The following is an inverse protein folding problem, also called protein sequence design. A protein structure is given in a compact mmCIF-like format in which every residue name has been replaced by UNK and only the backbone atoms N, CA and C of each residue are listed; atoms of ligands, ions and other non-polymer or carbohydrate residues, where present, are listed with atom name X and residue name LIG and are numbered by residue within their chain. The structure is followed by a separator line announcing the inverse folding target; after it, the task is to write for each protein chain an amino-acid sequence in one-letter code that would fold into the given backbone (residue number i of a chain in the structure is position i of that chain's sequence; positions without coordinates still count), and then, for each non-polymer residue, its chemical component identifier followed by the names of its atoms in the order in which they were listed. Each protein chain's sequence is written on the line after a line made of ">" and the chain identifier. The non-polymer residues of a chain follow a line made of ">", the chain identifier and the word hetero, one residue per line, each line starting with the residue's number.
data_IF_758702175368
#
_entry.id   IF_758702175368
#
_cell.length_a   1.000
_cell.length_b   1.000
_cell.length_c   1.000
_cell.angle_alpha   90.00
_cell.angle_beta   90.00
_cell.angle_gamma   90.00
#
_symmetry.space_group_name_H-M   'P 1'
#
loop_
_entity.id
_entity.type
_entity.pdbx_description
1 polymer ?
#
# COMPACT_ATOMS: atom_id res chain seq x y z
N UNK A 1 22.56 -4.03 -7.25
CA UNK A 1 22.05 -5.31 -6.32
C UNK A 1 21.82 -5.00 -4.94
N UNK A 2 21.07 -4.57 -4.28
CA UNK A 2 20.99 -4.45 -2.98
C UNK A 2 19.96 -4.76 -2.43
N UNK A 3 20.38 -5.20 -0.91
CA UNK A 3 19.45 -5.64 -0.11
C UNK A 3 18.27 -5.30 0.46
N UNK A 4 17.16 -6.55 0.33
CA UNK A 4 16.21 -7.50 0.88
C UNK A 4 16.28 -7.00 2.21
N UNK A 5 15.54 -5.85 2.62
CA UNK A 5 14.50 -4.92 3.45
C UNK A 5 12.95 -5.67 3.09
N UNK A 6 12.39 -6.72 2.97
CA UNK A 6 11.42 -7.63 1.55
C UNK A 6 9.78 -6.86 2.42
N UNK A 7 9.67 -6.33 1.52
CA UNK A 7 8.16 -5.91 1.24
C UNK A 7 7.71 -5.13 1.88
N UNK A 8 7.96 -5.02 2.87
CA UNK A 8 6.74 -4.27 3.74
C UNK A 8 7.41 -2.36 3.74
N UNK A 9 8.81 -2.52 3.66
CA UNK A 9 9.71 -1.10 4.11
C UNK A 9 9.14 -0.55 2.67
N UNK A 10 9.52 -0.47 1.26
CA UNK A 10 8.75 0.36 0.31
C UNK A 10 7.43 0.67 -0.14
N UNK A 11 6.56 0.01 0.36
CA UNK A 11 5.17 0.07 0.68
C UNK A 11 4.72 0.70 1.30
N UNK A 12 5.26 0.79 2.68
CA UNK A 12 4.81 1.55 3.86
C UNK A 12 5.39 2.90 3.48
N UNK A 13 6.23 2.98 2.66
CA UNK A 13 7.05 4.16 2.88
C UNK A 13 6.34 5.14 1.28
N UNK A 14 5.72 4.20 0.39
CA UNK A 14 4.65 4.63 -0.23
C UNK A 14 3.19 5.60 -0.14
N UNK A 15 3.38 4.23 1.04
CA UNK A 15 1.54 4.63 1.97
C UNK A 15 2.17 6.36 2.55
N UNK A 16 3.70 6.56 3.34
CA UNK A 16 3.49 7.41 4.21
C UNK A 16 3.54 8.96 3.59
N UNK A 17 4.37 8.67 2.09
CA UNK A 17 4.13 9.88 1.11
C UNK A 17 3.00 10.28 0.62
N UNK A 18 2.51 9.34 0.06
CA UNK A 18 1.16 9.30 -0.02
C UNK A 18 0.41 10.65 1.30
N UNK A 19 0.06 10.10 2.18
CA UNK A 19 -0.25 10.80 3.27
C UNK A 19 0.13 12.32 3.74
N UNK A 20 1.56 12.21 3.33
CA UNK A 20 2.45 13.85 3.20
C UNK A 20 2.43 14.85 2.05
N UNK A 21 0.71 14.05 1.28
CA UNK A 21 0.54 14.78 -0.14
C UNK A 21 1.14 14.97 -1.04
N UNK A 22 2.41 13.88 -1.30
CA UNK A 22 3.60 14.17 -2.82
C UNK A 22 2.39 13.32 -3.11
N UNK A 23 2.73 13.87 -4.90
CA UNK A 23 1.84 13.10 -6.11
C UNK A 23 2.50 11.85 -6.80
N UNK A 24 1.97 10.92 -6.97
CA UNK A 24 2.31 9.75 -7.35
C UNK A 24 3.52 9.87 -8.09
N UNK A 25 3.73 10.61 -9.12
CA UNK A 25 5.18 11.01 -9.94
C UNK A 25 6.29 10.91 -8.69
N UNK A 26 5.99 12.23 -7.49
CA UNK A 26 6.93 12.17 -6.75
C UNK A 26 7.74 11.24 -6.07
N UNK A 27 6.33 10.04 -5.60
CA UNK A 27 6.63 8.97 -4.62
C UNK A 27 7.49 8.28 -5.16
N UNK A 28 6.82 8.11 -6.63
CA UNK A 28 7.71 7.25 -7.52
C UNK A 28 9.19 7.29 -7.68
N UNK A 29 9.99 8.50 -7.98
CA UNK A 29 11.22 9.46 -8.12
C UNK A 29 11.85 8.93 -6.44
N UNK A 30 10.93 9.63 -5.28
CA UNK A 30 11.58 9.19 -4.44
C UNK A 30 12.05 7.46 -3.67
N UNK A 31 11.43 6.81 -4.05
CA UNK A 31 11.22 5.65 -4.30
C UNK A 31 11.76 4.57 -5.03
N UNK A 32 12.34 5.37 -5.96
CA UNK A 32 12.70 4.54 -7.33
C UNK A 32 11.92 3.02 -8.01
N UNK A 33 11.16 3.86 -7.98
CA UNK A 33 9.64 2.66 -8.78
C UNK A 33 9.08 3.27 -10.02
N UNK A 34 8.68 2.74 -10.36
CA UNK A 34 7.29 3.18 -11.49
C UNK A 34 6.13 3.81 -11.12
N UNK A 35 5.85 4.92 -11.80
CA UNK A 35 4.13 5.43 -11.09
C UNK A 35 3.45 3.70 -10.57
N UNK A 36 3.56 3.18 -11.88
CA UNK A 36 2.32 2.01 -12.25
C UNK A 36 2.65 1.06 -10.69
N UNK A 37 3.78 0.73 -10.17
CA UNK A 37 4.12 0.11 -9.09
C UNK A 37 3.73 0.79 -7.85
N UNK A 38 3.88 2.03 -7.71
CA UNK A 38 3.89 2.77 -6.45
C UNK A 38 1.73 2.88 -6.51
N UNK A 39 1.61 2.94 -7.49
CA UNK A 39 -0.19 3.42 -7.86
C UNK A 39 -1.17 1.87 -7.68
N UNK A 40 -0.42 0.77 -7.80
CA UNK A 40 -0.51 -0.26 -7.42
C UNK A 40 -0.98 -0.64 -5.74
N UNK A 41 0.30 0.31 -4.81
CA UNK A 41 0.28 0.31 -3.46
C UNK A 41 -0.79 1.07 -2.80
N UNK A 42 -1.15 1.99 -3.06
CA UNK A 42 -2.25 3.33 -3.10
C UNK A 42 -3.30 2.91 -3.29
N UNK A 43 -3.47 1.89 -4.35
CA UNK A 43 -4.96 1.39 -4.50
C UNK A 43 -5.12 0.50 -3.27
N UNK A 44 -4.56 -0.50 -3.21
CA UNK A 44 -4.77 -1.39 -2.48
C UNK A 44 -4.48 -1.27 -0.56
N UNK A 45 -4.36 -0.02 -0.77
CA UNK A 45 -4.26 1.11 0.60
C UNK A 45 -5.28 1.39 0.50
N UNK A 46 -5.67 2.34 0.03
CA UNK A 46 -7.14 3.44 0.06
C UNK A 46 -8.29 2.06 0.02
N UNK A 47 -8.43 1.33 -0.74
CA UNK A 47 -9.71 -0.07 -0.33
C UNK A 47 -9.46 -0.57 1.12
N UNK A 48 -8.23 -1.13 1.02
CA UNK A 48 -8.01 -1.38 2.62
C UNK A 48 -8.55 -0.73 3.70
N UNK A 49 -7.84 0.34 3.82
CA UNK A 49 -8.32 1.66 4.69
C UNK A 49 -9.62 1.89 4.63
N UNK A 50 -10.06 1.99 3.40
CA UNK A 50 -11.96 2.55 3.68
C UNK A 50 -12.66 1.41 4.10
N UNK A 51 -12.43 -0.06 3.84
CA UNK A 51 -13.29 -1.10 4.14
C UNK A 51 -13.20 -1.10 5.98
N UNK A 52 -11.64 -1.04 6.23
CA UNK A 52 -11.40 -1.03 7.94
C UNK A 52 -12.17 0.56 8.26
N UNK A 53 -11.90 1.32 7.81
CA UNK A 53 -13.17 2.29 8.33
C UNK A 53 -14.69 2.68 8.51
N UNK A 54 -14.72 1.41 7.69
CA UNK A 54 -16.52 0.95 7.85
C UNK A 54 -16.64 -0.68 8.32
N UNK A 55 -15.83 -0.61 9.37
CA UNK A 55 -15.38 -2.18 9.89
C UNK A 55 -16.06 -2.97 9.50
N UNK A 56 -15.31 -3.42 8.73
CA UNK A 56 -15.58 -5.10 7.66
C UNK A 56 -15.06 -5.80 8.34
N UNK A 57 -15.84 -7.30 8.20
CA UNK A 57 -15.16 -8.19 9.46
C UNK A 57 -13.83 -8.30 8.13
N UNK A 58 -12.35 -9.03 8.30
CA UNK A 58 -11.29 -9.21 8.12
C UNK A 58 -10.96 -10.40 6.80
N UNK A 59 -12.19 -11.28 7.36
CA UNK A 59 -12.46 -12.38 6.00
C UNK A 59 -13.02 -11.33 4.73
N UNK A 60 -14.05 -10.39 4.85
CA UNK A 60 -14.84 -9.99 3.66
C UNK A 60 -13.19 -8.98 3.33
N UNK A 61 -13.04 -8.14 3.68
CA UNK A 61 -11.69 -7.32 3.33
C UNK A 61 -10.76 -8.16 2.47
N UNK A 62 -10.29 -9.52 3.20
CA UNK A 62 -9.71 -10.58 2.17
C UNK A 62 -10.34 -11.06 0.89
N UNK A 63 -11.46 -10.87 0.98
CA UNK A 63 -12.38 -11.35 -0.41
C UNK A 63 -12.48 -10.26 -1.28
N UNK A 64 -12.67 -9.21 -0.99
CA UNK A 64 -12.65 -8.11 -1.36
C UNK A 64 -10.91 -7.57 -2.15
N UNK A 65 -10.27 -7.49 -1.53
CA UNK A 65 -8.96 -7.34 -1.96
C UNK A 65 -8.08 -8.39 -2.88
N UNK A 66 -8.62 -9.57 -2.25
CA UNK A 66 -7.86 -10.69 -2.77
C UNK A 66 -6.40 -10.49 -1.84
N UNK A 67 -5.65 -9.88 -0.95
CA UNK A 67 -4.61 -9.76 -0.37
C UNK A 67 -4.72 -11.05 1.00
N UNK A 68 -3.64 -11.22 1.35
CA UNK A 68 -3.83 -11.66 2.46
C UNK A 68 -3.79 -11.23 4.00
N UNK A 69 -4.22 -11.97 4.90
CA UNK A 69 -4.48 -10.89 6.38
C UNK A 69 -3.29 -10.11 6.63
N UNK A 70 -2.23 -11.37 6.36
CA UNK A 70 -0.75 -10.24 6.52
C UNK A 70 -0.45 -9.06 5.71
N UNK A 71 -1.30 -9.22 4.65
CA UNK A 71 -0.72 -7.55 4.02
C UNK A 71 -2.02 -6.86 4.20
N UNK A 72 -3.01 -7.13 4.96
CA UNK A 72 -4.07 -6.15 4.94
C UNK A 72 -4.02 -5.90 6.28
N UNK A 73 -3.06 -6.33 7.45
CA UNK A 73 -2.86 -6.08 8.67
C UNK A 73 -1.55 -5.00 8.55
N UNK A 74 -0.62 -4.99 7.60
CA UNK A 74 0.12 -3.95 7.21
C UNK A 74 -0.47 -3.15 7.16
N UNK A 75 -1.62 -2.52 6.43
CA UNK A 75 -2.29 -1.17 5.91
C UNK A 75 -2.86 -0.47 7.00
#
# INVERSE_FOLDING_TARGET
>A
MEDIGRGVSHKTKAVELYLKNYTLSEIARKIAHTPSNVNRYLESFSVVAFLHKDSYPLLTIRKITKLSERLINEY
#
